data_IF_473260606815
#
_entry.id   IF_473260606815
#
_cell.length_a   1.000
_cell.length_b   1.000
_cell.length_c   1.000
_cell.angle_alpha   90.00
_cell.angle_beta   90.00
_cell.angle_gamma   90.00
#
_symmetry.space_group_name_H-M   'P 1'
#
loop_
_entity.id
_entity.type
_entity.pdbx_description
1 polymer ?
#
# COMPACT_ATOMS: atom_id res chain seq x y z
N UNK A 1 -13.49 0.43 5.16
CA UNK A 1 -14.23 0.13 6.32
C UNK A 1 -12.58 -0.42 7.31
N UNK A 2 -12.62 0.22 8.57
CA UNK A 2 -11.84 -0.46 10.00
C UNK A 2 -12.13 -1.31 10.54
N UNK A 3 -13.13 -2.97 9.98
CA UNK A 3 -13.53 -3.49 10.58
C UNK A 3 -12.31 -4.57 10.40
N UNK A 4 -12.18 -5.09 12.12
CA UNK A 4 -11.62 -6.03 12.67
C UNK A 4 -12.48 -7.44 12.56
N UNK A 5 -13.38 -7.57 13.09
CA UNK A 5 -14.17 -8.69 13.28
C UNK A 5 -15.21 -9.46 12.11
N UNK A 6 -14.58 -8.75 10.76
CA UNK A 6 -15.02 -9.79 10.00
C UNK A 6 -14.36 -9.64 8.35
N UNK A 7 -13.91 -10.77 7.79
CA UNK A 7 -13.11 -10.04 6.68
C UNK A 7 -14.00 -9.98 5.15
N UNK A 8 -13.55 -8.79 5.02
CA UNK A 8 -13.49 -7.65 3.67
C UNK A 8 -13.50 -8.93 2.58
N UNK A 9 -12.98 -9.55 2.10
CA UNK A 9 -12.63 -9.79 0.80
C UNK A 9 -12.07 -11.79 1.55
N UNK A 10 -12.27 -12.58 0.34
CA UNK A 10 -12.08 -13.49 -0.05
C UNK A 10 -11.12 -14.01 -0.80
N UNK A 11 -10.94 -15.37 -1.20
CA UNK A 11 -9.94 -16.15 -2.21
C UNK A 11 -10.64 -15.96 -3.77
N UNK A 12 -11.84 -16.59 -3.46
CA UNK A 12 -12.89 -16.41 -4.60
C UNK A 12 -13.00 -14.72 -5.42
N UNK A 13 -13.41 -14.16 -4.77
CA UNK A 13 -14.01 -12.65 -5.28
C UNK A 13 -12.30 -12.25 -4.99
N UNK A 14 -10.93 -11.68 -4.34
CA UNK A 14 -9.99 -11.50 -5.58
C UNK A 14 -9.82 -12.33 -6.28
N UNK A 15 -9.73 -13.18 -7.08
CA UNK A 15 -9.27 -13.90 -7.72
C UNK A 15 -10.08 -13.80 -8.68
N UNK A 16 -11.76 -13.48 -9.11
CA UNK A 16 -12.44 -13.33 -10.09
C UNK A 16 -12.23 -11.65 -10.29
N UNK A 17 -12.13 -10.77 -9.30
CA UNK A 17 -11.20 -9.48 -9.26
C UNK A 17 -9.84 -8.91 -10.06
N UNK A 18 -9.13 -10.01 -9.45
CA UNK A 18 -8.22 -10.26 -10.19
C UNK A 18 -8.07 -10.70 -11.86
N UNK A 19 -8.69 -11.78 -12.19
CA UNK A 19 -8.90 -12.23 -13.40
C UNK A 19 -9.39 -11.41 -14.51
N UNK A 20 -10.40 -9.98 -14.07
CA UNK A 20 -10.57 -9.23 -14.51
C UNK A 20 -9.90 -7.70 -14.59
N UNK A 21 -8.38 -7.93 -14.51
CA UNK A 21 -7.72 -6.87 -14.73
C UNK A 21 -6.99 -5.83 -13.49
N UNK A 22 -7.63 -6.38 -12.01
CA UNK A 22 -7.79 -5.79 -10.90
C UNK A 22 -6.18 -6.02 -10.24
N UNK A 23 -5.47 -5.03 -10.17
CA UNK A 23 -3.56 -5.72 -10.18
C UNK A 23 -3.61 -5.87 -8.20
N UNK A 24 -4.24 -5.39 -7.45
CA UNK A 24 -3.97 -5.49 -6.34
C UNK A 24 -5.25 -4.77 -5.33
N UNK A 25 -5.11 -4.95 -4.04
CA UNK A 25 -5.73 -4.94 -2.93
C UNK A 25 -5.46 -4.07 -1.76
N UNK A 26 -5.76 -2.99 -1.43
CA UNK A 26 -5.62 -2.58 -0.16
C UNK A 26 -6.49 -2.22 0.79
N UNK A 27 -6.66 -2.90 1.91
CA UNK A 27 -7.77 -3.42 2.73
C UNK A 27 -7.76 -2.75 3.94
N UNK A 28 -8.23 -1.62 4.55
CA UNK A 28 -7.89 -1.16 5.30
C UNK A 28 -9.16 -2.75 6.76
N UNK A 29 -8.64 -3.52 7.27
CA UNK A 29 -9.84 -4.60 7.75
C UNK A 29 -9.29 -5.85 7.30
N UNK A 30 -9.73 -6.96 7.34
CA UNK A 30 -9.11 -8.28 7.78
C UNK A 30 -10.05 -8.96 6.10
N UNK A 31 -8.65 -9.91 5.96
CA UNK A 31 -9.20 -10.69 4.75
C UNK A 31 -9.13 -12.54 5.38
N UNK A 32 -9.81 -12.50 3.95
CA UNK A 32 -9.59 -14.37 4.35
C UNK A 32 -9.07 -15.37 3.21
N UNK A 33 -9.21 -16.61 2.94
CA UNK A 33 -8.44 -17.58 2.23
C UNK A 33 -7.41 -17.23 1.82
N UNK A 34 -6.41 -16.85 3.07
CA UNK A 34 -4.60 -16.13 2.64
C UNK A 34 -3.76 -17.56 1.86
N UNK A 35 -4.16 -18.66 1.82
CA UNK A 35 -3.49 -19.62 1.17
C UNK A 35 -3.84 -19.32 -0.45
N UNK A 36 -5.18 -19.63 -0.94
CA UNK A 36 -5.73 -19.26 -2.19
C UNK A 36 -5.04 -17.93 -3.24
N UNK A 37 -5.11 -16.73 -1.85
CA UNK A 37 -4.66 -15.58 -2.55
C UNK A 37 -2.97 -15.96 -2.44
N UNK A 38 -2.14 -16.46 -2.11
CA UNK A 38 -1.09 -16.53 -2.09
C UNK A 38 -0.19 -17.50 -3.35
N UNK A 39 -1.36 -18.63 -3.24
CA UNK A 39 -0.88 -19.68 -4.90
C UNK A 39 -1.47 -19.02 -6.15
N UNK A 40 -2.23 -17.87 -6.25
CA UNK A 40 -2.63 -16.69 -7.15
C UNK A 40 -1.64 -15.83 -7.15
N UNK A 41 -0.99 -15.62 -6.76
CA UNK A 41 0.31 -14.68 -6.43
C UNK A 41 -0.41 -13.26 -6.22
N UNK A 42 -1.74 -12.80 -5.82
CA UNK A 42 -2.42 -11.57 -5.83
C UNK A 42 -1.87 -10.80 -4.83
N UNK A 43 -1.69 -9.66 -5.74
CA UNK A 43 -0.61 -8.98 -4.30
C UNK A 43 -2.25 -7.99 -3.29
N UNK A 44 -2.24 -8.46 -1.94
CA UNK A 44 -3.14 -8.51 -1.11
C UNK A 44 -2.36 -8.01 0.10
N UNK A 45 -2.65 -6.56 0.81
CA UNK A 45 -2.74 -5.56 1.84
C UNK A 45 -3.74 -5.42 2.60
N UNK A 46 -3.73 -6.07 3.83
CA UNK A 46 -4.83 -6.12 4.65
C UNK A 46 -4.40 -6.04 6.46
N UNK A 47 -4.74 -5.42 7.23
CA UNK A 47 -4.73 -5.48 9.00
C UNK A 47 -4.69 -6.76 9.49
N UNK A 48 -4.78 -7.82 8.76
CA UNK A 48 -5.25 -9.11 9.23
C UNK A 48 -6.17 -10.33 8.62
N UNK A 49 -5.70 -11.46 9.05
CA UNK A 49 -6.77 -12.55 8.79
C UNK A 49 -7.49 -13.16 9.78
N UNK A 50 -8.88 -13.62 9.22
CA UNK A 50 -9.88 -13.87 10.10
C UNK A 50 -10.71 -14.31 9.20
N UNK A 51 -11.50 -16.32 9.61
CA UNK A 51 -12.04 -16.93 8.45
C UNK A 51 -13.49 -16.24 8.91
N UNK A 52 -14.03 -15.75 9.55
CA UNK A 52 -15.63 -14.86 9.40
C UNK A 52 -15.63 -14.09 8.55
N UNK A 53 -16.72 -14.75 7.83
CA UNK A 53 -17.27 -13.45 6.48
C UNK A 53 -17.79 -12.10 6.59
N UNK A 54 -17.62 -11.15 6.43
CA UNK A 54 -18.83 -10.34 6.40
C UNK A 54 -19.84 -10.92 5.61
N UNK A 55 -21.28 -9.70 6.51
CA UNK A 55 -22.55 -9.74 5.64
C UNK A 55 -22.43 -9.03 4.07
N UNK A 56 -23.28 -9.60 3.42
CA UNK A 56 -23.22 -8.75 1.61
C UNK A 56 -25.19 -8.37 1.93
N UNK A 57 -25.32 -7.35 2.85
CA UNK A 57 -26.53 -6.94 2.88
C UNK A 57 -27.38 -5.64 2.06
N UNK A 58 -25.57 -4.95 1.39
CA UNK A 58 -25.58 -3.80 0.72
C UNK A 58 -24.57 -3.34 0.19
N UNK A 59 -24.93 -2.74 -1.05
CA UNK A 59 -23.66 -2.17 -2.13
C UNK A 59 -23.11 -0.47 -1.74
N UNK A 60 -21.98 -0.71 -1.55
CA UNK A 60 -21.43 0.41 -1.20
C UNK A 60 -20.72 1.47 -3.11
N UNK A 61 -21.03 2.75 -2.58
CA UNK A 61 -20.52 3.00 -3.74
C UNK A 61 -19.00 3.24 -4.22
N UNK A 62 -18.38 2.56 -4.85
CA UNK A 62 -17.09 3.23 -6.09
C UNK A 62 -16.79 4.20 -6.64
N UNK A 63 -15.55 3.97 -6.98
CA UNK A 63 -15.05 5.44 -7.59
C UNK A 63 -15.39 6.79 -6.18
N UNK A 64 -15.59 6.61 -4.82
CA UNK A 64 -15.73 7.46 -4.43
C UNK A 64 -14.40 7.74 -3.18
N UNK A 65 -14.14 9.00 -3.16
CA UNK A 65 -12.82 8.95 -1.93
C UNK A 65 -12.96 8.42 -0.56
N UNK A 66 -11.92 7.67 0.02
CA UNK A 66 -12.22 6.63 1.04
C UNK A 66 -10.75 7.17 1.95
N UNK A 67 -11.09 6.95 3.26
CA UNK A 67 -9.76 6.90 4.57
C UNK A 67 -9.47 5.33 4.66
N UNK A 68 -8.15 4.77 4.05
CA UNK A 68 -7.79 3.69 4.41
C UNK A 68 -6.42 3.92 5.38
N UNK A 69 -6.35 3.29 6.39
CA UNK A 69 -4.81 3.52 7.70
C UNK A 69 -4.82 5.29 8.09
N UNK A 70 -6.16 6.07 8.27
CA UNK A 70 -5.67 7.14 8.12
C UNK A 70 -5.35 8.17 7.10
N UNK A 71 -5.16 7.69 5.73
CA UNK A 71 -4.68 8.29 4.89
C UNK A 71 -5.98 8.42 4.14
N UNK A 72 -6.36 9.45 3.55
CA UNK A 72 -7.84 10.13 2.79
C UNK A 72 -6.98 9.75 1.07
N UNK A 73 -7.50 8.95 0.15
CA UNK A 73 -7.57 8.18 -1.25
C UNK A 73 -8.68 8.80 -1.82
N UNK A 74 -7.68 9.07 -3.29
CA UNK A 74 -8.84 9.50 -4.08
C UNK A 74 -9.10 8.76 -5.32
N UNK A 75 -10.40 8.40 -6.00
CA UNK A 75 -10.28 7.60 -7.42
C UNK A 75 -8.81 8.41 -8.21
N UNK A 76 -8.34 7.31 -8.80
CA UNK A 76 -7.08 7.74 -9.75
C UNK A 76 -5.69 8.47 -8.99
N UNK A 77 -5.67 8.38 -7.41
CA UNK A 77 -4.72 8.45 -6.83
C UNK A 77 -3.51 7.04 -7.02
N UNK A 78 -2.36 7.16 -7.16
CA UNK A 78 -1.71 6.15 -7.46
C UNK A 78 -1.07 5.21 -5.76
N UNK A 79 -1.22 4.22 -5.88
CA UNK A 79 -0.80 3.36 -5.11
C UNK A 79 0.59 2.58 -4.77
N UNK A 80 1.54 2.58 -4.34
CA UNK A 80 2.73 1.83 -4.18
C UNK A 80 2.53 1.37 -3.23
N UNK A 81 3.03 -0.03 -3.05
CA UNK A 81 3.10 -0.96 -2.17
C UNK A 81 3.94 -2.27 -2.22
N UNK A 82 4.54 -2.37 -1.16
CA UNK A 82 5.72 -3.76 -0.77
C UNK A 82 5.30 -4.08 0.31
N UNK A 83 6.59 -4.91 0.97
CA UNK A 83 6.27 -5.70 2.35
C UNK A 83 6.76 -4.42 2.93
N UNK A 84 7.18 -3.61 3.00
CA UNK A 84 7.56 -1.73 3.87
C UNK A 84 6.31 -1.17 4.20
N UNK A 85 5.90 -1.23 3.00
CA UNK A 85 4.23 -0.46 3.35
C UNK A 85 3.40 0.11 2.22
N UNK A 86 3.01 1.39 2.14
CA UNK A 86 1.86 1.25 1.40
C UNK A 86 1.78 3.02 1.28
N UNK A 87 2.69 3.64 -0.08
CA UNK A 87 2.40 5.18 -0.01
C UNK A 87 1.05 5.53 -1.08
N UNK A 88 0.04 6.50 -1.06
CA UNK A 88 -0.35 6.61 -2.02
C UNK A 88 0.16 8.02 -2.43
N UNK A 89 -0.09 8.42 -3.69
CA UNK A 89 0.43 9.70 -4.23
C UNK A 89 -0.94 10.15 -5.12
N UNK A 90 -1.02 11.19 -4.67
CA UNK A 90 -2.23 12.15 -5.56
C UNK A 90 -1.94 12.41 -6.78
N UNK A 91 -2.98 11.50 -7.93
CA UNK A 91 -2.77 11.89 -9.26
C UNK A 91 -2.59 13.47 -9.60
N UNK A 92 -2.65 14.13 -9.22
CA UNK A 92 -2.04 15.43 -9.64
C UNK A 92 -0.54 15.89 -9.39
N UNK A 93 0.15 15.25 -8.15
CA UNK A 93 1.62 15.10 -7.64
C UNK A 93 2.27 14.51 -8.46
N UNK A 94 1.47 13.22 -9.17
CA UNK A 94 2.45 12.22 -9.62
C UNK A 94 4.17 12.18 -10.35
N UNK A 95 4.16 13.48 -11.07
CA UNK A 95 5.28 13.61 -12.29
C UNK A 95 6.10 14.47 -11.08
N UNK A 96 5.47 15.35 -10.66
CA UNK A 96 6.19 15.74 -9.21
C UNK A 96 7.60 15.07 -8.24
N UNK A 97 6.37 14.24 -8.21
CA UNK A 97 6.79 13.17 -7.17
C UNK A 97 8.27 12.35 -7.62
N UNK A 98 7.42 11.95 -8.60
CA UNK A 98 8.31 10.51 -9.68
C UNK A 98 9.25 11.34 -9.74
N UNK A 99 9.72 12.63 -10.43
CA UNK A 99 11.33 13.46 -10.40
C UNK A 99 12.22 13.41 -9.48
N UNK A 100 11.78 13.91 -8.32
CA UNK A 100 12.10 13.53 -7.07
C UNK A 100 13.02 12.51 -6.79
N UNK A 101 11.88 11.52 -6.79
CA UNK A 101 12.52 10.02 -6.53
C UNK A 101 13.00 9.56 -7.34
N UNK A 102 12.98 9.96 -8.31
CA UNK A 102 13.94 9.75 -9.46
C UNK A 102 15.59 10.33 -9.01
N UNK A 103 15.48 11.47 -8.98
CA UNK A 103 16.95 11.79 -8.84
C UNK A 103 17.55 11.58 -7.45
N UNK A 104 16.66 11.54 -6.53
CA UNK A 104 17.01 10.75 -5.25
C UNK A 104 17.79 9.20 -4.99
N UNK A 105 17.07 8.86 -5.78
CA UNK A 105 17.56 6.68 -6.33
C UNK A 105 18.91 7.28 -7.20
N UNK A 106 19.20 8.59 -7.92
CA UNK A 106 20.36 8.74 -8.86
C UNK A 106 21.28 8.94 -7.38
N UNK A 107 21.22 10.07 -6.94
CA UNK A 107 22.21 10.63 -5.99
C UNK A 107 22.75 9.36 -5.13
N UNK A 108 21.46 8.74 -4.56
CA UNK A 108 21.81 7.45 -3.56
C UNK A 108 22.29 6.63 -4.11
N UNK A 109 22.72 6.43 -5.40
CA UNK A 109 23.33 4.94 -5.63
C UNK A 109 24.70 5.36 -6.45
N UNK A 110 24.52 6.61 -6.49
CA UNK A 110 26.24 7.17 -6.99
C UNK A 110 26.59 7.42 -5.65
N UNK A 111 26.05 7.28 -4.47
CA UNK A 111 27.13 7.66 -3.16
C UNK A 111 27.57 6.09 -2.59
N UNK A 112 28.84 6.38 -2.09
CA UNK A 112 29.52 5.14 -1.46
C UNK A 112 29.00 4.98 -0.38
N UNK A 113 29.26 3.93 0.72
CA UNK A 113 28.74 3.54 1.67
C UNK A 113 29.38 4.33 2.91
N UNK A 114 31.04 4.65 2.36
CA UNK A 114 31.70 5.58 3.31
C UNK A 114 31.20 7.06 3.29
N UNK A 115 30.75 7.50 2.15
CA UNK A 115 30.26 9.14 2.20
C UNK A 115 28.51 9.12 2.97
N UNK A 116 28.19 7.82 2.34
CA UNK A 116 26.94 8.12 3.41
C UNK A 116 27.47 7.50 4.84
N UNK A 117 28.29 6.99 5.24
CA UNK A 117 28.46 7.09 6.72
C UNK A 117 28.79 8.50 7.66
N UNK A 118 29.66 8.82 6.51
CA UNK A 118 30.17 10.42 7.07
C UNK A 118 28.82 11.54 7.03
N UNK A 119 28.02 11.41 6.23
CA UNK A 119 27.42 12.26 5.91
C UNK A 119 26.27 12.30 6.96
N UNK A 120 25.80 10.57 7.27
CA UNK A 120 25.26 10.20 8.69
C UNK A 120 25.05 10.96 10.16
N UNK A 121 26.82 10.15 9.94
CA UNK A 121 27.37 10.55 11.11
C UNK A 121 27.10 12.29 11.34
N UNK A 122 27.75 13.39 10.46
CA UNK A 122 27.12 14.91 10.72
C UNK A 122 26.11 14.89 10.99
N UNK A 123 25.10 14.13 10.55
CA UNK A 123 23.47 14.57 10.62
C UNK A 123 23.58 14.10 11.95
N UNK A 124 23.93 13.39 12.64
CA UNK A 124 23.68 12.77 14.10
C UNK A 124 24.21 13.20 14.94
N UNK A 125 25.37 14.03 14.88
CA UNK A 125 26.06 15.04 15.38
C UNK A 125 25.56 16.70 15.73
N UNK A 126 24.91 17.00 14.81
CA UNK A 126 23.80 17.77 14.77
C UNK A 126 22.93 17.87 15.68
N UNK A 127 22.59 16.98 15.96
CA UNK A 127 21.34 16.66 16.90
C UNK A 127 21.90 17.11 18.76
N UNK A 128 23.30 16.98 18.53
CA UNK A 128 23.85 17.06 19.96
C UNK A 128 24.55 18.35 20.43
N UNK A 129 24.78 19.30 19.40
CA UNK A 129 25.03 20.62 19.87
C UNK A 129 24.21 21.45 19.72
#
# INVERSE_FOLDING_TARGET
>A
SNTMDYAVIGGNVATIAFKRGIVGFVIDGVVRDIAEIREGKIPMFGRGVLAMPGSKKEAIPVNTPITAGGIKVNPGDIIVADEEGIAVIPKDKAEEIYKECKEKVQKEAAMSFEEWAERHKKNIDSFYE
#
